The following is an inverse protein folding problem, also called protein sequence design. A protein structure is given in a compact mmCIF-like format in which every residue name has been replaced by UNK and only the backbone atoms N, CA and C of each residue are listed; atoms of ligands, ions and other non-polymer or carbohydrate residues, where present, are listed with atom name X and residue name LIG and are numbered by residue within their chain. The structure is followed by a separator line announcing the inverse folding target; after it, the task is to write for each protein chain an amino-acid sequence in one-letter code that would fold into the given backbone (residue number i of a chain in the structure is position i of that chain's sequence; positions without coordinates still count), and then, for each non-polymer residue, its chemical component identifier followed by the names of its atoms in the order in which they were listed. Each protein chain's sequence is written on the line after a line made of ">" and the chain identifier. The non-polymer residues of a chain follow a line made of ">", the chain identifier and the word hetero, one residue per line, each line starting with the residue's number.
data_IF_658403606118
#
_entry.id   IF_658403606118
#
_cell.length_a   1.000
_cell.length_b   1.000
_cell.length_c   1.000
_cell.angle_alpha   90.00
_cell.angle_beta   90.00
_cell.angle_gamma   90.00
#
_symmetry.space_group_name_H-M   'P 1'
#
loop_
_entity.id
_entity.type
_entity.pdbx_description
1 polymer ?
#
# COMPACT_ATOMS: atom_id res chain seq x y z
N UNK A 1 -10.21 20.45 -6.56
CA UNK A 1 -9.10 21.19 -7.39
C UNK A 1 -9.43 20.83 -9.26
N UNK A 2 -9.65 22.07 -9.87
CA UNK A 2 -9.70 21.80 -11.30
C UNK A 2 -8.46 20.83 -12.03
N UNK A 3 -8.82 19.97 -13.02
CA UNK A 3 -8.33 19.27 -13.42
C UNK A 3 -7.57 20.00 -14.97
N UNK A 4 -6.47 20.00 -14.27
CA UNK A 4 -5.70 20.27 -15.01
C UNK A 4 -5.38 19.12 -16.36
N UNK A 5 -6.06 19.33 -17.41
CA UNK A 5 -5.73 18.67 -18.82
C UNK A 5 -4.04 18.44 -18.51
N UNK A 6 -3.45 17.17 -19.22
CA UNK A 6 -1.79 16.92 -18.98
C UNK A 6 -1.55 18.18 -20.31
N UNK A 7 -0.28 18.61 -19.58
CA UNK A 7 0.39 19.62 -20.61
C UNK A 7 0.68 18.87 -22.46
N UNK A 8 -0.42 19.08 -22.92
CA UNK A 8 -0.09 19.35 -24.39
C UNK A 8 1.40 19.50 -24.85
N UNK A 9 2.68 18.35 -24.59
CA UNK A 9 3.24 19.27 -25.70
C UNK A 9 3.89 19.45 -27.25
N UNK A 10 3.53 20.99 -26.63
CA UNK A 10 3.53 21.91 -28.57
C UNK A 10 4.95 21.49 -28.71
N UNK A 11 4.76 19.98 -29.29
CA UNK A 11 6.23 19.05 -30.00
C UNK A 11 5.99 18.44 -30.35
N UNK A 12 5.82 18.04 -32.01
CA UNK A 12 5.35 16.70 -32.91
C UNK A 12 6.34 15.40 -32.49
N UNK A 13 6.05 15.13 -31.44
CA UNK A 13 6.81 13.81 -31.13
C UNK A 13 5.81 13.21 -29.81
N UNK A 14 5.03 12.21 -30.41
CA UNK A 14 4.18 11.52 -30.07
C UNK A 14 4.86 10.72 -28.43
N UNK A 15 4.32 10.49 -27.44
CA UNK A 15 5.06 9.45 -26.11
C UNK A 15 5.26 8.42 -26.70
N UNK A 16 6.45 7.81 -26.44
CA UNK A 16 6.59 5.99 -26.72
C UNK A 16 5.63 5.59 -26.15
N UNK A 17 5.13 4.29 -27.14
CA UNK A 17 3.86 4.09 -26.40
C UNK A 17 3.89 2.55 -25.84
N UNK A 18 4.43 2.78 -24.31
CA UNK A 18 4.73 1.84 -23.79
C UNK A 18 3.64 1.36 -22.59
N UNK A 19 2.95 -0.13 -22.75
CA UNK A 19 2.10 -0.20 -22.06
C UNK A 19 2.36 0.36 -20.70
N UNK A 20 2.98 0.00 -19.59
CA UNK A 20 2.74 0.58 -18.69
C UNK A 20 2.19 1.70 -18.35
N UNK A 21 2.55 2.41 -19.29
CA UNK A 21 2.83 4.15 -19.41
C UNK A 21 0.79 4.46 -19.29
N UNK A 22 0.22 3.73 -20.81
CA UNK A 22 -1.18 3.64 -21.00
C UNK A 22 -1.68 3.22 -19.08
N UNK A 23 -1.18 2.25 -19.31
CA UNK A 23 -1.75 1.77 -17.91
C UNK A 23 -2.01 2.62 -16.74
N UNK A 24 -0.90 3.14 -16.61
CA UNK A 24 -0.67 3.91 -15.28
C UNK A 24 -1.64 5.22 -15.19
N UNK A 25 -1.90 5.58 -16.81
CA UNK A 25 -2.69 6.84 -16.64
C UNK A 25 -4.24 6.47 -16.41
N UNK A 26 -4.49 5.43 -16.56
CA UNK A 26 -6.05 4.79 -16.46
C UNK A 26 -6.33 4.25 -15.07
N UNK A 27 -4.96 4.06 -14.18
CA UNK A 27 -5.26 3.86 -13.21
C UNK A 27 -5.18 5.11 -12.42
N UNK A 28 -4.81 5.90 -12.90
CA UNK A 28 -4.76 7.25 -12.01
C UNK A 28 -6.41 7.81 -12.36
N UNK A 29 -6.95 7.87 -13.63
CA UNK A 29 -8.06 8.01 -13.86
C UNK A 29 -9.44 7.30 -13.06
N UNK A 30 -8.79 6.00 -12.74
CA UNK A 30 -9.62 5.03 -12.05
C UNK A 30 -9.36 5.38 -10.44
N UNK A 31 -8.67 6.07 -10.12
CA UNK A 31 -8.79 6.10 -8.74
C UNK A 31 -7.70 5.26 -7.96
N UNK A 32 -6.74 4.57 -9.02
CA UNK A 32 -6.28 3.46 -8.27
C UNK A 32 -4.71 4.22 -8.45
N UNK A 33 -4.50 5.09 -7.61
CA UNK A 33 -3.73 6.12 -7.69
C UNK A 33 -1.99 5.78 -7.10
N UNK A 34 -1.99 4.29 -6.48
CA UNK A 34 -0.99 3.77 -5.86
C UNK A 34 -0.02 2.79 -7.16
N UNK A 35 -0.83 1.75 -7.51
CA UNK A 35 -0.98 1.08 -8.94
C UNK A 35 -0.69 2.43 -9.89
N UNK A 36 -1.02 3.04 -10.21
CA UNK A 36 -0.44 4.35 -11.19
C UNK A 36 1.01 5.15 -10.85
N UNK A 37 1.28 4.87 -9.78
CA UNK A 37 2.85 5.64 -9.06
C UNK A 37 3.49 4.24 -9.71
N UNK A 38 3.32 3.36 -9.10
CA UNK A 38 3.71 1.95 -9.68
C UNK A 38 4.71 1.96 -11.22
N UNK A 39 3.18 2.17 -11.87
CA UNK A 39 3.52 1.98 -13.39
C UNK A 39 4.26 3.13 -14.08
N UNK A 40 3.91 4.18 -13.50
CA UNK A 40 4.79 5.02 -13.96
C UNK A 40 6.41 5.13 -13.63
N UNK A 41 6.51 4.43 -12.25
CA UNK A 41 8.10 3.86 -11.82
C UNK A 41 8.27 2.46 -12.70
N UNK A 42 7.54 1.88 -13.44
CA UNK A 42 8.18 1.10 -14.32
C UNK A 42 8.15 1.47 -15.53
N UNK A 43 7.36 2.49 -15.97
CA UNK A 43 7.47 3.48 -16.95
C UNK A 43 8.98 4.61 -17.89
N UNK A 44 8.92 4.71 -16.50
CA UNK A 44 10.44 5.20 -16.23
C UNK A 44 11.84 4.37 -16.31
N UNK A 45 11.63 3.07 -15.59
CA UNK A 45 12.95 2.18 -15.75
C UNK A 45 12.91 1.49 -17.17
N UNK A 46 11.75 1.40 -17.95
CA UNK A 46 11.73 0.97 -19.30
C UNK A 46 12.00 2.15 -20.46
N UNK A 47 11.89 3.38 -20.44
CA UNK A 47 12.53 4.56 -20.76
C UNK A 47 14.10 4.55 -20.81
N UNK A 48 14.40 4.88 -19.45
CA UNK A 48 15.84 4.16 -19.66
C UNK A 48 16.64 3.58 -20.12
N UNK A 49 15.93 2.11 -20.36
CA UNK A 49 16.71 1.30 -21.20
C UNK A 49 16.60 1.51 -22.71
N UNK A 50 15.39 2.45 -23.36
CA UNK A 50 15.36 2.42 -24.58
C UNK A 50 16.07 3.78 -24.84
N UNK A 51 16.63 4.60 -23.73
CA UNK A 51 17.38 5.52 -24.10
C UNK A 51 18.96 5.30 -23.76
N UNK A 52 19.31 4.20 -23.41
CA UNK A 52 20.58 3.25 -23.65
C UNK A 52 20.49 2.56 -24.91
N UNK A 53 19.32 1.94 -24.92
CA UNK A 53 20.15 0.83 -26.58
C UNK A 53 19.91 1.97 -27.60
N UNK A 54 19.04 3.10 -27.18
CA UNK A 54 18.79 3.91 -28.91
C UNK A 54 19.05 5.94 -28.66
N UNK A 55 20.62 5.71 -29.05
CA UNK A 55 20.86 7.27 -28.40
C UNK A 55 20.12 7.89 -29.18
N UNK A 56 19.66 7.71 -30.29
CA UNK A 56 19.31 8.92 -31.00
C UNK A 56 17.30 9.25 -30.65
N UNK A 57 17.10 8.23 -29.72
CA UNK A 57 15.72 8.47 -29.09
C UNK A 57 16.04 9.24 -27.84
N UNK A 58 17.46 9.05 -27.01
CA UNK A 58 18.16 9.93 -25.72
C UNK A 58 16.88 11.38 -25.12
N UNK A 59 16.90 12.13 -26.53
CA UNK A 59 16.38 13.35 -25.94
C UNK A 59 14.90 13.04 -25.78
N UNK A 60 14.31 12.62 -26.62
CA UNK A 60 12.68 12.23 -26.53
C UNK A 60 12.59 11.53 -24.77
N UNK A 61 13.17 10.33 -24.63
CA UNK A 61 13.26 9.45 -23.28
C UNK A 61 13.38 10.45 -22.23
N UNK A 62 14.36 11.19 -22.38
CA UNK A 62 15.19 12.17 -20.77
C UNK A 62 13.58 13.10 -20.93
N UNK A 63 12.77 13.53 -22.22
CA UNK A 63 11.86 14.40 -21.65
C UNK A 63 10.89 13.42 -20.88
N UNK A 64 10.19 12.30 -21.59
CA UNK A 64 9.58 11.54 -20.76
C UNK A 64 9.51 11.46 -19.85
N UNK A 65 10.80 10.71 -19.08
CA UNK A 65 11.31 10.43 -17.83
C UNK A 65 11.41 11.61 -16.87
N UNK A 66 11.21 12.75 -16.90
CA UNK A 66 11.33 13.69 -16.21
C UNK A 66 9.74 14.00 -15.94
N UNK A 67 8.88 13.64 -17.05
CA UNK A 67 7.41 14.30 -16.63
C UNK A 67 6.60 12.97 -15.87
N UNK A 68 7.57 11.77 -15.79
CA UNK A 68 6.56 10.40 -15.48
C UNK A 68 7.58 10.72 -13.72
N UNK A 69 8.75 10.88 -13.54
CA UNK A 69 9.18 11.11 -12.55
C UNK A 69 8.31 12.13 -11.58
N UNK A 70 8.50 13.37 -12.24
CA UNK A 70 7.50 14.09 -11.93
C UNK A 70 6.02 13.97 -11.05
N UNK A 71 5.29 13.21 -12.13
CA UNK A 71 4.08 12.72 -11.56
C UNK A 71 4.14 11.67 -10.66
N UNK A 72 4.75 10.93 -10.75
CA UNK A 72 4.63 10.05 -9.55
C UNK A 72 5.18 10.60 -7.81
N UNK A 73 5.88 11.68 -8.07
CA UNK A 73 6.51 12.34 -7.06
C UNK A 73 5.22 13.62 -6.42
N UNK A 74 4.77 13.82 -7.40
CA UNK A 74 3.28 14.59 -7.05
C UNK A 74 2.02 13.63 -6.92
N UNK A 75 2.03 12.37 -7.10
CA UNK A 75 0.92 11.35 -6.65
C UNK A 75 1.51 10.79 -5.66
N UNK A 76 2.94 10.50 -4.87
CA UNK A 76 3.52 10.54 -3.94
C UNK A 76 3.12 11.47 -2.56
N UNK A 77 3.16 13.15 -3.10
CA UNK A 77 2.94 13.77 -2.46
C UNK A 77 1.08 14.04 -1.96
N UNK A 78 0.50 13.71 -3.04
CA UNK A 78 -1.20 13.47 -2.84
C UNK A 78 -1.24 12.48 -1.63
N UNK A 79 -1.01 11.37 -2.01
CA UNK A 79 -0.63 10.68 -0.44
C UNK A 79 -0.76 10.60 0.44
N UNK A 80 0.70 11.34 0.83
CA UNK A 80 1.42 12.19 2.08
C UNK A 80 0.48 12.92 2.48
N UNK A 81 -0.01 13.75 1.39
CA UNK A 81 -1.04 15.26 2.36
C UNK A 81 -2.32 14.53 2.68
N UNK A 82 -3.14 13.65 2.42
CA UNK A 82 -4.61 12.96 2.29
C UNK A 82 -4.26 12.09 3.56
N UNK A 83 -3.06 11.47 4.17
CA UNK A 83 -2.75 10.81 5.35
C UNK A 83 -2.30 11.91 6.35
N UNK A 84 -2.00 13.08 6.04
CA UNK A 84 -2.22 14.63 7.34
C UNK A 84 -3.80 14.49 7.84
N UNK A 85 -4.46 14.05 7.16
CA UNK A 85 -5.68 14.80 7.13
C UNK A 85 -6.66 13.53 8.35
N UNK A 86 -5.82 12.19 8.79
CA UNK A 86 -6.11 11.14 9.19
C UNK A 86 -6.79 11.09 10.60
N UNK A 87 -7.78 10.23 10.65
CA UNK A 87 -8.52 9.98 11.48
C UNK A 87 -7.76 8.87 12.66
N UNK A 88 -7.58 8.70 13.34
CA UNK A 88 -7.27 7.86 14.87
C UNK A 88 -8.76 6.60 14.33
N UNK A 89 -8.35 5.93 14.05
CA UNK A 89 -9.44 4.57 14.13
C UNK A 89 -9.65 4.19 15.48
N UNK A 90 -8.24 3.44 15.48
CA UNK A 90 -7.97 2.13 16.94
C UNK A 90 -6.62 2.26 16.97
N UNK A 91 -6.85 2.17 19.01
CA UNK A 91 -5.02 2.12 19.15
C UNK A 91 -4.95 0.88 20.18
N UNK A 92 -4.11 -0.39 19.80
CA UNK A 92 -4.42 -1.57 20.10
C UNK A 92 -2.43 -1.55 20.49
N UNK A 93 -2.71 -1.83 22.34
CA UNK A 93 -1.56 -2.35 23.35
C UNK A 93 -1.82 -3.96 22.51
N UNK A 94 -0.83 -4.81 22.11
CA UNK A 94 -0.68 -6.28 22.19
C UNK A 94 0.66 -6.32 23.72
N UNK A 95 0.52 -6.79 24.90
CA UNK A 95 0.96 -7.36 25.57
C UNK A 95 1.86 -8.63 25.30
N UNK A 96 3.33 -8.62 26.12
CA UNK A 96 3.75 -10.13 25.94
C UNK A 96 3.34 -11.34 26.61
N UNK A 97 3.35 -12.57 25.73
CA UNK A 97 3.22 -13.91 25.82
C UNK A 97 1.56 -13.95 25.44
N UNK A 98 0.93 -12.45 24.87
CA UNK A 98 -0.67 -12.28 24.88
C UNK A 98 -0.43 -13.07 23.62
N UNK A 99 -1.96 -14.10 23.54
CA UNK A 99 -3.04 -14.49 22.19
C UNK A 99 -3.76 -13.88 21.63
N UNK A 100 -4.58 -14.66 20.41
CA UNK A 100 -5.81 -14.03 20.19
C UNK A 100 -5.52 -12.74 19.19
N UNK A 101 -4.35 -12.45 19.05
CA UNK A 101 -3.86 -11.45 17.79
C UNK A 101 -3.67 -11.78 16.33
N UNK A 102 -3.99 -12.53 16.23
CA UNK A 102 -3.73 -13.00 14.68
C UNK A 102 -4.22 -11.70 13.70
N UNK A 103 -3.47 -11.50 12.40
CA UNK A 103 -4.06 -10.30 12.14
C UNK A 103 -5.11 -10.39 11.20
N UNK A 104 -6.02 -11.54 11.32
CA UNK A 104 -7.01 -11.21 11.36
C UNK A 104 -8.17 -10.67 12.18
N UNK A 105 -7.86 -11.31 13.04
CA UNK A 105 -8.00 -10.61 14.57
C UNK A 105 -8.36 -9.38 14.67
N UNK A 106 -6.73 -8.62 14.55
CA UNK A 106 -6.43 -7.43 14.61
C UNK A 106 -6.94 -6.37 13.21
N UNK A 107 -6.97 -7.11 12.21
CA UNK A 107 -6.90 -6.07 10.97
C UNK A 107 -8.28 -6.33 10.31
N UNK A 108 -9.00 -7.66 10.23
CA UNK A 108 -10.41 -7.72 9.60
C UNK A 108 -11.82 -6.73 9.23
N UNK A 109 -11.38 -6.17 10.57
CA UNK A 109 -12.55 -4.97 10.71
C UNK A 109 -12.19 -3.89 9.48
N UNK A 110 -10.68 -3.99 9.36
CA UNK A 110 -10.33 -2.66 8.19
C UNK A 110 -10.57 -3.32 6.95
N UNK A 111 -10.80 -4.38 6.84
CA UNK A 111 -10.23 -5.07 5.39
C UNK A 111 -11.74 -5.10 4.69
N UNK A 112 -12.17 -4.59 3.61
CA UNK A 112 -13.51 -5.11 2.87
C UNK A 112 -12.98 -4.84 1.57
N UNK A 113 -14.26 -5.02 1.35
CA UNK A 113 -14.23 -5.43 -0.94
C UNK A 113 -13.80 -3.80 -1.19
N UNK A 114 -13.64 -2.09 -0.82
CA UNK A 114 -13.37 -1.41 -1.30
C UNK A 114 -11.42 -1.37 -1.32
N UNK A 115 -11.12 -2.34 -0.49
CA UNK A 115 -9.36 -2.44 -0.72
C UNK A 115 -9.01 -3.04 -1.54
N UNK A 116 -8.84 -2.68 -2.69
CA UNK A 116 -8.06 -3.10 -4.06
C UNK A 116 -6.48 -2.52 -4.26
N UNK A 117 -6.25 -2.05 -3.09
CA UNK A 117 -4.73 -1.98 -3.54
C UNK A 117 -4.18 -1.70 -1.93
N UNK A 118 -2.81 -2.89 -1.67
CA UNK A 118 -2.23 -2.86 -0.55
C UNK A 118 -0.52 -2.54 -0.55
N UNK A 119 -0.08 -1.74 0.56
CA UNK A 119 1.50 -1.15 0.45
C UNK A 119 1.36 -1.87 2.06
N UNK A 120 2.80 -2.60 1.84
CA UNK A 120 3.36 -3.01 3.04
C UNK A 120 4.57 -2.54 2.51
N UNK A 121 5.01 -1.73 3.88
CA UNK A 121 6.10 -1.17 4.55
C UNK A 121 6.98 -2.26 5.88
N UNK A 122 8.32 -3.34 5.55
CA UNK A 122 8.24 -4.27 6.12
C UNK A 122 9.87 -4.35 6.43
N UNK A 123 10.66 -3.79 6.82
CA UNK A 123 12.03 -3.63 7.01
C UNK A 123 12.85 -4.90 6.99
N UNK A 124 12.32 -5.80 7.92
CA UNK A 124 12.74 -7.15 8.20
C UNK A 124 12.58 -8.63 7.51
N UNK A 125 12.51 -8.68 6.43
CA UNK A 125 12.44 -10.08 5.44
C UNK A 125 13.04 -10.51 5.21
N UNK A 126 14.04 -11.00 6.42
CA UNK A 126 15.47 -11.99 6.59
C UNK A 126 15.56 -13.33 6.56
N UNK A 127 14.69 -13.60 7.24
CA UNK A 127 14.61 -14.84 7.96
C UNK A 127 12.98 -15.49 7.70
N UNK A 128 12.74 -17.30 7.90
CA UNK A 128 11.55 -18.07 7.55
C UNK A 128 10.98 -17.62 8.23
N UNK A 129 10.97 -17.45 9.46
CA UNK A 129 9.72 -16.93 10.10
C UNK A 129 8.93 -15.92 9.77
N UNK A 130 10.34 -15.00 9.45
CA UNK A 130 9.68 -13.42 9.03
C UNK A 130 8.73 -13.90 7.34
N UNK A 131 9.30 -14.43 7.03
CA UNK A 131 8.44 -14.82 5.49
C UNK A 131 7.41 -15.52 6.02
N UNK A 132 7.25 -16.53 6.94
CA UNK A 132 5.63 -17.08 7.02
C UNK A 132 4.51 -16.00 7.81
N UNK A 133 5.59 -14.87 8.15
CA UNK A 133 4.41 -14.09 9.33
C UNK A 133 4.21 -12.90 8.01
N UNK A 134 5.00 -12.46 6.66
CA UNK A 134 4.15 -11.90 5.74
C UNK A 134 2.91 -12.98 4.86
N UNK A 135 3.18 -14.35 4.57
CA UNK A 135 2.28 -14.83 3.82
C UNK A 135 1.07 -14.90 4.48
N UNK A 136 1.01 -15.44 5.87
CA UNK A 136 -0.18 -15.31 6.57
C UNK A 136 -0.98 -14.07 6.52
N UNK A 137 -0.06 -12.82 6.60
CA UNK A 137 -1.03 -11.62 6.33
C UNK A 137 -1.43 -11.38 5.05
N UNK A 138 -0.71 -11.88 4.01
CA UNK A 138 -1.14 -12.11 2.45
C UNK A 138 -2.04 -13.22 2.56
N UNK A 139 -2.31 -13.81 3.04
CA UNK A 139 -3.72 -14.66 3.06
C UNK A 139 -4.93 -14.25 3.70
N UNK A 140 -4.45 -13.30 4.69
CA UNK A 140 -5.45 -12.89 5.20
C UNK A 140 -6.18 -11.29 4.52
N UNK A 141 -5.45 -11.00 3.70
CA UNK A 141 -5.77 -9.90 2.65
C UNK A 141 -6.09 -10.22 1.87
N UNK A 142 -6.01 -11.61 0.82
CA UNK A 142 -6.92 -12.34 -0.26
C UNK A 142 -8.20 -12.13 0.67
N UNK A 143 -8.08 -13.33 1.51
CA UNK A 143 -9.44 -13.70 2.26
C UNK A 143 -10.11 -12.54 2.21
N UNK A 144 -10.15 -11.38 2.66
CA UNK A 144 -11.20 -10.15 2.99
C UNK A 144 -11.48 -9.62 1.87
N UNK A 145 -10.50 -9.12 1.41
CA UNK A 145 -9.99 -8.12 0.05
C UNK A 145 -10.45 -8.66 -0.96
N UNK A 146 -12.43 -9.15 -1.70
CA UNK A 146 -12.19 -9.99 -2.60
C UNK A 146 -12.01 -9.10 -4.04
N UNK A 147 -11.79 -7.83 -4.29
CA UNK A 147 -11.39 -7.29 -5.48
C UNK A 147 -9.78 -6.47 -5.37
N UNK A 148 -9.11 -6.90 -4.08
CA UNK A 148 -7.29 -7.53 -4.35
C UNK A 148 -6.88 -7.05 -5.72
N UNK A 149 -6.45 -6.75 -6.08
CA UNK A 149 -5.58 -6.53 -6.88
C UNK A 149 -4.24 -6.19 -7.33
N UNK A 150 -3.65 -5.45 -6.63
CA UNK A 150 -2.02 -4.92 -6.42
C UNK A 150 -1.44 -4.55 -4.69
N UNK A 151 -0.27 -5.29 -4.76
CA UNK A 151 0.58 -5.10 -3.62
C UNK A 151 1.53 -4.58 -3.80
N UNK A 152 2.09 -3.91 -3.32
CA UNK A 152 3.70 -3.11 -3.50
C UNK A 152 4.46 -4.03 -2.17
N UNK A 153 5.04 -4.15 -2.31
CA UNK A 153 6.08 -4.18 -0.98
C UNK A 153 7.37 -4.10 -0.97
N UNK A 154 7.99 -3.34 0.30
CA UNK A 154 8.86 -2.85 0.35
C UNK A 154 10.06 -2.88 1.44
N UNK A 155 11.01 -3.76 1.34
CA UNK A 155 11.88 -4.23 2.29
C UNK A 155 13.52 -4.01 2.30
N UNK A 156 14.27 -3.93 3.22
CA UNK A 156 15.34 -3.98 3.32
C UNK A 156 16.01 -5.15 2.37
N UNK A 157 17.25 -5.10 1.76
CA UNK A 157 17.51 -6.53 1.14
C UNK A 157 18.53 -6.80 2.32
N UNK A 158 18.16 -8.53 2.68
CA UNK A 158 18.83 -9.43 3.17
C UNK A 158 20.59 -9.10 3.67
N UNK A 159 21.14 -8.89 4.45
CA UNK A 159 22.81 -7.99 3.98
C UNK A 159 23.80 -9.50 4.02
N UNK A 160 22.75 -11.05 4.19
CA UNK A 160 23.43 -12.40 4.69
C UNK A 160 23.25 -13.20 3.37
N UNK A 161 21.61 -13.41 2.91
CA UNK A 161 21.34 -14.04 1.71
C UNK A 161 20.52 -13.20 0.75
N UNK A 162 20.70 -12.19 0.35
CA UNK A 162 20.50 -11.27 -0.57
C UNK A 162 19.57 -11.80 -1.93
N UNK A 163 20.08 -13.22 -2.31
CA UNK A 163 19.79 -13.88 -3.44
C UNK A 163 18.18 -14.91 -3.30
N UNK A 164 18.88 -15.41 -1.78
CA UNK A 164 17.51 -16.69 -1.19
C UNK A 164 16.34 -15.43 -1.05
N UNK A 165 16.53 -14.70 -0.21
CA UNK A 165 15.40 -13.35 -0.39
C UNK A 165 14.66 -12.79 -1.37
N UNK A 166 15.56 -12.45 -2.55
CA UNK A 166 14.66 -12.45 -3.80
C UNK A 166 13.98 -13.39 -4.52
N UNK A 167 14.62 -14.97 -4.32
CA UNK A 167 13.96 -15.82 -4.87
C UNK A 167 12.84 -16.52 -3.87
N UNK A 168 12.61 -16.06 -2.39
CA UNK A 168 11.53 -15.97 -1.91
C UNK A 168 10.69 -15.29 -2.70
N UNK A 169 11.01 -14.23 -2.48
CA UNK A 169 9.75 -13.05 -3.44
C UNK A 169 9.40 -12.71 -4.40
N UNK A 170 10.39 -13.65 -5.54
CA UNK A 170 9.49 -13.75 -6.90
C UNK A 170 8.67 -15.26 -6.26
N UNK A 171 8.78 -16.06 -6.43
CA UNK A 171 7.52 -17.01 -5.23
C UNK A 171 6.60 -16.96 -5.16
N UNK A 172 6.55 -15.98 -3.98
CA UNK A 172 5.32 -15.13 -3.43
C UNK A 172 4.94 -14.62 -4.71
N UNK A 173 5.91 -14.06 -5.34
CA UNK A 173 4.77 -12.92 -6.64
C UNK A 173 4.35 -13.86 -7.74
N UNK A 174 4.81 -15.16 -7.75
CA UNK A 174 4.48 -15.96 -9.03
C UNK A 174 3.01 -16.68 -8.43
N UNK A 175 2.82 -17.08 -7.33
CA UNK A 175 2.01 -17.89 -6.63
C UNK A 175 0.84 -16.66 -6.39
N UNK A 176 1.11 -15.32 -5.95
CA UNK A 176 -0.09 -14.62 -6.35
C UNK A 176 -0.45 -14.17 -7.47
N UNK A 177 -0.04 -14.33 -8.46
CA UNK A 177 -0.16 -13.95 -9.95
C UNK A 177 -1.51 -14.89 -10.18
N UNK A 178 -1.46 -16.65 -9.56
CA UNK A 178 -2.06 -17.05 -9.99
C UNK A 178 -3.46 -16.81 -9.61
N UNK A 179 -3.56 -15.74 -8.65
CA UNK A 179 -5.16 -15.30 -8.10
C UNK A 179 -5.18 -14.11 -9.17
N UNK A 180 -4.58 -13.57 -9.75
CA UNK A 180 -4.91 -12.62 -10.64
C UNK A 180 -4.34 -11.78 -9.60
N UNK A 181 -3.45 -11.34 -8.78
CA UNK A 181 -2.56 -10.36 -7.73
C UNK A 181 -1.61 -10.24 -7.94
N UNK A 182 -1.34 -8.96 -8.46
CA UNK A 182 0.19 -8.48 -8.99
C UNK A 182 0.75 -8.23 -7.47
N UNK A 183 2.32 -8.42 -7.23
CA UNK A 183 3.02 -8.45 -6.45
C UNK A 183 4.41 -7.53 -6.56
N UNK A 184 4.57 -6.44 -6.94
CA UNK A 184 5.75 -5.69 -6.79
C UNK A 184 6.63 -5.37 -5.97
N UNK A 185 7.48 -6.04 -5.80
CA UNK A 185 8.63 -6.02 -4.49
C UNK A 185 9.77 -4.62 -5.02
N UNK A 186 10.21 -3.68 -3.45
CA UNK A 186 11.08 -3.59 -4.17
C UNK A 186 12.50 -3.21 -2.55
N UNK A 187 13.19 -3.21 -2.93
CA UNK A 187 14.14 -2.97 -2.30
C UNK A 187 15.02 -1.49 -1.86
N UNK A 188 14.81 -1.13 -0.82
CA UNK A 188 15.54 -0.22 -0.13
C UNK A 188 15.83 0.09 1.22
N UNK A 189 17.13 0.25 1.33
CA UNK A 189 18.56 0.26 2.18
C UNK A 189 17.91 1.52 3.25
N UNK A 190 17.44 2.33 3.25
CA UNK A 190 16.72 3.40 4.13
C UNK A 190 15.35 2.97 4.77
N UNK A 191 15.24 1.74 4.24
CA UNK A 191 13.27 1.96 5.27
C UNK A 191 13.37 1.12 6.26
N UNK A 192 12.97 2.45 7.64
CA UNK A 192 12.89 1.71 8.62
C UNK A 192 11.48 1.98 9.42
N UNK A 193 10.70 2.67 8.22
CA UNK A 193 9.04 2.34 8.63
C UNK A 193 8.32 1.15 8.54
N UNK A 194 7.40 1.11 9.59
CA UNK A 194 6.90 -0.17 9.65
C UNK A 194 4.87 0.23 9.41
N UNK A 195 4.88 -0.43 8.13
CA UNK A 195 3.51 0.72 7.84
C UNK A 195 2.93 -0.38 7.03
N UNK A 196 1.96 -0.17 6.77
CA UNK A 196 0.58 -1.16 5.87
C UNK A 196 -0.41 0.32 5.74
N UNK A 197 -0.43 0.49 4.38
CA UNK A 197 -1.33 1.70 3.61
C UNK A 197 -2.51 1.00 2.98
N UNK A 198 -3.70 0.98 3.12
CA UNK A 198 -4.41 0.16 1.74
C UNK A 198 -5.36 1.43 1.41
N UNK A 199 -5.65 1.03 -0.12
CA UNK A 199 -7.27 2.09 -1.24
C UNK A 199 -7.87 2.60 -0.42
N UNK A 200 -8.29 1.86 0.79
CA UNK A 200 -9.52 2.15 1.35
C UNK A 200 -9.54 3.54 2.01
N UNK A 201 -8.00 3.77 2.37
CA UNK A 201 -7.64 5.07 2.93
C UNK A 201 -7.29 4.68 4.08
N UNK A 202 -7.26 3.19 4.75
CA UNK A 202 -6.59 2.89 6.43
C UNK A 202 -4.98 2.67 5.93
N UNK A 203 -5.05 3.64 7.29
CA UNK A 203 -3.37 3.11 7.22
C UNK A 203 -3.16 2.32 8.84
N UNK A 204 -2.21 1.22 8.98
CA UNK A 204 -1.78 0.68 10.07
C UNK A 204 -0.44 0.83 10.51
N UNK A 205 0.10 1.02 11.57
CA UNK A 205 1.35 1.50 12.00
C UNK A 205 1.57 0.43 13.24
N UNK A 206 2.52 -0.48 13.11
CA UNK A 206 3.11 -1.08 13.70
C UNK A 206 4.29 -1.38 14.38
N UNK A 207 4.38 -1.24 15.60
CA UNK A 207 5.48 -0.95 16.78
C UNK A 207 6.63 -2.29 16.30
N UNK A 208 6.73 -2.91 15.70
CA UNK A 208 7.19 -4.58 15.07
C UNK A 208 7.12 -4.31 13.88
N UNK A 209 6.22 -4.27 13.29
CA UNK A 209 5.87 -4.41 11.66
C UNK A 209 5.38 -6.43 12.04
N UNK A 210 5.05 -6.73 10.59
CA UNK A 210 4.57 -7.89 10.51
C UNK A 210 5.19 -8.92 11.77
N UNK A 211 6.31 -8.59 12.32
CA UNK A 211 6.86 -9.77 13.59
C UNK A 211 6.74 -9.25 15.09
N UNK A 212 5.77 -9.25 15.67
CA UNK A 212 5.06 -9.51 16.78
C UNK A 212 4.53 -10.77 17.18
N UNK A 213 4.82 -11.45 16.54
CA UNK A 213 4.61 -12.74 17.08
C UNK A 213 6.31 -13.81 18.11
N UNK A 214 6.47 -14.15 18.70
CA UNK A 214 7.26 -15.13 19.47
C UNK A 214 7.58 -16.23 18.42
N UNK A 215 8.99 -16.64 18.22
CA UNK A 215 9.73 -17.60 17.50
C UNK A 215 8.86 -18.98 18.51
N UNK A 216 8.49 -19.72 17.28
CA UNK A 216 8.23 -20.66 17.90
C UNK A 216 9.29 -22.41 17.53
N UNK A 217 10.21 -22.44 18.58
CA UNK A 217 11.69 -23.34 18.50
C UNK A 217 11.28 -24.47 18.70
N UNK A 218 9.76 -25.05 18.62
CA UNK A 218 9.43 -26.16 18.70
C UNK A 218 8.49 -26.93 17.34
N UNK A 219 8.61 -28.01 17.00
CA UNK A 219 7.91 -28.60 15.97
C UNK A 219 6.60 -29.26 16.00
N UNK A 220 5.79 -28.73 16.45
CA UNK A 220 4.33 -29.20 16.79
C UNK A 220 4.02 -28.96 18.14
N UNK A 221 3.82 -27.43 18.14
CA UNK A 221 2.69 -26.61 19.41
C UNK A 221 2.23 -26.20 18.79
N UNK A 222 0.72 -25.84 19.42
CA UNK A 222 -0.50 -24.89 19.63
C UNK A 222 0.11 -23.34 18.75
N UNK A 223 -0.40 -22.78 17.62
CA UNK A 223 0.26 -21.88 16.84
C UNK A 223 1.35 -22.22 16.04
N UNK A 224 1.22 -22.64 15.42
CA UNK A 224 2.11 -23.11 14.31
C UNK A 224 1.26 -23.06 13.06
N UNK A 225 0.26 -23.17 12.89
CA UNK A 225 -0.86 -22.68 11.49
C UNK A 225 -1.72 -21.87 12.07
N UNK A 226 -2.34 -21.46 13.24
CA UNK A 226 -3.49 -20.77 13.56
C UNK A 226 -2.57 -19.43 14.50
N UNK A 227 -2.23 -18.23 13.51
CA UNK A 227 -2.08 -17.26 14.39
C UNK A 227 -2.38 -16.85 16.13
N UNK A 228 -3.87 -17.06 15.93
CA UNK A 228 -4.57 -16.79 17.13
C UNK A 228 -3.73 -17.27 18.33
N UNK A 229 -3.31 -18.53 18.55
CA UNK A 229 -3.02 -19.37 19.42
C UNK A 229 -1.17 -19.12 19.25
N UNK A 230 -0.62 -18.46 18.80
CA UNK A 230 0.42 -17.37 19.18
C UNK A 230 1.08 -16.98 20.00
N UNK A 231 1.82 -16.67 21.24
CA UNK A 231 2.10 -15.56 21.64
C UNK A 231 2.91 -14.61 21.29
N UNK A 232 2.70 -13.07 21.45
CA UNK A 232 2.82 -12.07 21.07
C UNK A 232 4.23 -11.48 21.80
N UNK A 233 5.05 -10.99 21.29
CA UNK A 233 5.93 -9.80 21.74
C UNK A 233 5.16 -8.74 22.05
N UNK A 234 5.39 -7.75 23.03
CA UNK A 234 4.83 -6.33 22.92
C UNK A 234 4.96 -5.65 22.18
N UNK A 235 3.74 -4.74 22.14
CA UNK A 235 4.16 -3.75 20.75
C UNK A 235 2.86 -2.72 20.55
N UNK A 236 2.91 -1.64 20.27
CA UNK A 236 1.60 -1.39 19.71
C UNK A 236 1.05 -1.13 18.40
N UNK A 237 -0.15 -0.72 18.14
CA UNK A 237 -0.59 -0.97 17.10
C UNK A 237 -1.85 0.06 16.60
N UNK A 238 -1.35 1.16 16.03
CA UNK A 238 -2.38 2.14 15.94
C UNK A 238 -2.68 2.19 14.53
N UNK A 239 -4.24 2.54 14.06
CA UNK A 239 -5.13 2.54 13.15
C UNK A 239 -5.38 3.54 12.76
N UNK A 240 -5.37 4.04 11.70
CA UNK A 240 -5.80 5.59 11.11
C UNK A 240 -6.74 5.39 9.64
N UNK A 241 -7.88 6.36 9.32
CA UNK A 241 -8.25 6.74 8.37
C UNK A 241 -7.83 7.89 7.95
N UNK A 242 -7.68 7.56 6.42
CA UNK A 242 -6.94 9.19 5.97
C UNK A 242 -8.40 8.77 4.93
N UNK A 243 -8.82 10.28 3.89
CA UNK A 243 -9.56 10.25 2.76
C UNK A 243 -9.15 9.24 1.74
N UNK A 244 -10.00 8.09 1.18
CA UNK A 244 -9.68 7.29 0.07
C UNK A 244 -8.97 7.42 -0.85
N UNK A 245 -8.08 6.75 -1.02
CA UNK A 245 -6.96 7.15 -1.97
C UNK A 245 -8.05 6.99 -3.66
N UNK A 246 -8.93 6.26 -3.57
CA UNK A 246 -9.53 5.41 -4.18
C UNK A 246 -10.72 6.73 -4.75
N UNK A 247 -11.30 7.40 -5.69
CA UNK A 247 -12.44 7.86 -5.72
C UNK A 247 -13.51 6.95 -6.06
N UNK A 248 -14.47 6.74 -5.65
CA UNK A 248 -16.16 6.20 -6.24
C UNK A 248 -16.03 6.33 -7.74
N UNK A 249 -16.40 5.35 -8.34
CA UNK A 249 -16.58 5.76 -10.24
C UNK A 249 -17.72 6.82 -9.58
N UNK A 250 -17.96 7.70 -10.26
CA UNK A 250 -19.28 8.65 -10.11
C UNK A 250 -20.29 8.35 -11.55
N UNK A 251 -21.36 7.86 -10.57
CA UNK A 251 -22.52 7.39 -11.24
C UNK A 251 -23.07 8.58 -11.77
N UNK A 252 -23.51 8.84 -13.34
CA UNK A 252 -23.96 10.22 -13.55
C UNK A 252 -25.53 10.40 -13.21
N UNK A 253 -25.74 11.48 -12.03
CA UNK A 253 -26.50 11.75 -11.83
C UNK A 253 -27.06 11.68 -9.68
N UNK A 254 -25.65 11.57 -9.30
CA UNK A 254 -25.60 11.75 -7.78
C UNK A 254 -25.52 13.57 -7.22
N UNK A 255 -26.73 14.06 -6.72
CA UNK A 255 -26.65 15.07 -6.42
C UNK A 255 -25.17 15.25 -5.61
N UNK A 256 -24.48 16.65 -5.51
CA UNK A 256 -23.12 16.84 -4.65
C UNK A 256 -23.83 17.29 -3.48
N UNK A 257 -23.76 16.75 -2.40
CA UNK A 257 -23.52 16.40 -0.83
C UNK A 257 -22.08 16.72 -0.66
N UNK A 258 -21.71 17.91 -0.58
CA UNK A 258 -20.33 18.27 0.18
C UNK A 258 -21.10 19.11 1.63
N UNK A 259 -21.11 18.11 2.28
CA UNK A 259 -21.82 18.61 3.89
C UNK A 259 -20.44 18.04 4.50
N UNK A 260 -19.13 19.11 4.61
CA UNK A 260 -18.49 18.73 5.72
C UNK A 260 -19.44 18.30 6.99
N UNK A 261 -19.37 16.98 7.26
CA UNK A 261 -19.16 16.32 8.62
C UNK A 261 -18.46 16.79 9.73
N UNK A 262 -18.33 18.42 10.10
CA UNK A 262 -17.54 18.80 10.91
C UNK A 262 -17.64 20.08 11.24
N UNK A 263 -19.07 19.78 11.99
CA UNK A 263 -19.97 20.51 12.68
C UNK A 263 -21.42 20.08 12.80
N UNK A 264 -21.27 19.08 14.11
CA UNK A 264 -22.18 19.21 14.89
C UNK A 264 -21.63 19.74 16.42
N UNK A 265 -22.21 20.75 16.29
CA UNK A 265 -21.59 22.13 17.54
C UNK A 265 -22.26 22.13 18.82
N UNK A 266 -21.68 21.56 20.08
CA UNK A 266 -22.54 21.39 21.52
C UNK A 266 -23.37 22.39 21.54
N UNK A 267 -24.67 22.05 21.98
CA UNK A 267 -25.36 23.16 22.36
C UNK A 267 -24.99 23.15 24.13
N UNK A 268 -25.21 24.48 24.54
CA UNK A 268 -25.00 25.03 26.29
C UNK A 268 -26.10 25.38 26.79
N UNK A 269 -26.37 24.38 27.49
CA UNK A 269 -27.55 25.41 28.75
C UNK A 269 -28.87 26.33 27.99
N UNK A 270 -29.80 25.65 28.78
CA UNK A 270 -31.06 26.34 29.01
C UNK A 270 -31.69 25.46 30.58
N UNK A 271 -31.32 26.50 31.78
CA UNK A 271 -32.05 26.10 33.49
C UNK A 271 -33.08 26.67 32.80
N UNK A 272 -34.15 26.44 33.20
CA UNK A 272 -35.28 27.11 34.16
C UNK A 272 -36.06 26.21 35.11
N UNK A 273 -36.27 26.98 35.95
CA UNK A 273 -37.13 26.31 37.45
C UNK A 273 -38.44 26.31 37.01
N UNK A 274 -38.76 25.27 37.33
CA UNK A 274 -39.73 25.16 38.67
C UNK A 274 -39.95 23.76 38.98
#
# INVERSE_FOLDING_TARGET
>A
MSHQPFPHANDEEEPPKLEPIISAMKCEQTGHIMEAILLYEESIYKLNQMSEAEPNKKHLCGKYIKVYETRAKQLREQVKSHLQSSRVLDHISIERDSRGKSYQRLFGAYLDDNVKEAHINEPHLTDQNHIRNLLNFLEVLVKNCRYLKYIRLTTRPDPVMPKNQQLILEQIRSDLATGNIQLHYQMDDTLHDRKIVLSSGVVIKIGRGLHYFEASDNSHTLGLCDFDFRKCQATEVDIWKCRAFAKKPKNPGEPQNDVDEASAEAEPNGYSSD
#
